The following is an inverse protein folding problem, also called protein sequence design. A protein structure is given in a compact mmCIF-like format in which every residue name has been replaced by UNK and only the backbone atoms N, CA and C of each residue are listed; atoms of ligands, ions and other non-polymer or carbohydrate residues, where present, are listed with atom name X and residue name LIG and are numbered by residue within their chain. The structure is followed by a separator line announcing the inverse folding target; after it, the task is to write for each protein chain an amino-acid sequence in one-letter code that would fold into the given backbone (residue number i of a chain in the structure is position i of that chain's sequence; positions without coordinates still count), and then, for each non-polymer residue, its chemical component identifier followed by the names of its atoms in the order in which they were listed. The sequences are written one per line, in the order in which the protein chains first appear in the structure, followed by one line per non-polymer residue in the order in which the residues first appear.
data_IF_562431514074
#
_entry.id   IF_562431514074
#
_cell.length_a   1.000
_cell.length_b   1.000
_cell.length_c   1.000
_cell.angle_alpha   90.00
_cell.angle_beta   90.00
_cell.angle_gamma   90.00
#
_symmetry.space_group_name_H-M   'P 1'
#
loop_
_entity.id
_entity.type
_entity.pdbx_description
1 polymer ?
#
# COMPACT_ATOMS: atom_id res chain seq x y z
N UNK A 1 9.82 10.93 4.27
CA UNK A 1 8.55 12.08 4.78
C UNK A 1 8.60 12.21 6.21
N UNK A 2 8.47 13.24 6.56
CA UNK A 2 8.38 14.00 7.56
C UNK A 2 6.89 13.92 8.22
N UNK A 3 6.22 12.61 9.18
CA UNK A 3 5.01 12.71 9.25
C UNK A 3 4.78 13.70 10.73
N UNK A 4 3.48 14.63 10.75
CA UNK A 4 2.99 15.02 12.06
C UNK A 4 2.69 14.08 13.04
N UNK A 5 3.02 14.47 14.56
CA UNK A 5 3.50 14.03 15.45
C UNK A 5 1.84 12.87 15.48
N UNK A 6 0.85 12.97 15.33
CA UNK A 6 -0.86 12.36 15.48
C UNK A 6 -0.65 11.35 14.47
N UNK A 7 -0.01 11.39 12.77
CA UNK A 7 0.31 10.74 12.38
C UNK A 7 1.31 9.78 12.14
N UNK A 8 2.03 10.01 13.17
CA UNK A 8 2.73 8.93 13.92
C UNK A 8 2.35 7.91 14.69
N UNK A 9 2.49 6.27 13.95
CA UNK A 9 2.13 4.73 14.64
C UNK A 9 2.61 5.08 16.47
N UNK A 10 3.76 5.34 16.89
CA UNK A 10 4.08 4.84 18.51
C UNK A 10 3.01 5.89 18.89
N UNK A 11 2.07 7.42 18.26
CA UNK A 11 1.31 8.14 19.10
C UNK A 11 -0.01 7.56 18.87
N UNK A 12 -0.25 6.50 18.15
CA UNK A 12 -1.71 6.06 17.55
C UNK A 12 -1.72 4.51 18.86
N UNK A 13 -0.43 3.60 19.04
CA UNK A 13 -0.51 2.84 19.60
C UNK A 13 -1.05 2.83 21.69
N UNK A 14 0.11 4.82 21.80
CA UNK A 14 -0.46 4.99 23.17
C UNK A 14 -1.37 6.00 23.46
N UNK A 15 -2.14 5.74 22.72
CA UNK A 15 -3.52 7.00 22.85
C UNK A 15 -3.94 6.41 23.87
N UNK A 16 -4.19 7.11 24.85
CA UNK A 16 -5.21 6.64 26.29
C UNK A 16 -6.40 6.26 25.89
N UNK A 17 -7.06 5.67 26.98
CA UNK A 17 -8.27 4.84 26.30
C UNK A 17 -9.35 5.03 26.43
N UNK A 18 -9.46 6.73 27.31
CA UNK A 18 -10.73 7.51 27.22
C UNK A 18 -10.87 8.25 25.93
N UNK A 19 -10.12 8.42 24.87
CA UNK A 19 -10.17 9.04 23.45
C UNK A 19 -10.35 8.04 22.36
N UNK A 20 -11.02 8.52 21.68
CA UNK A 20 -11.44 7.96 20.38
C UNK A 20 -10.60 7.74 19.12
N UNK A 21 -10.22 6.41 19.70
CA UNK A 21 -8.92 5.65 18.39
C UNK A 21 -9.62 5.73 17.08
N UNK A 22 -10.50 5.88 16.62
CA UNK A 22 -11.29 5.69 15.26
C UNK A 22 -11.53 6.90 14.79
N UNK A 23 -11.59 7.89 15.53
CA UNK A 23 -11.17 9.20 15.37
C UNK A 23 -10.15 9.66 14.91
N UNK A 24 -8.91 9.21 15.94
CA UNK A 24 -7.96 9.32 16.17
C UNK A 24 -7.01 8.99 14.62
N UNK A 25 -7.74 7.55 13.92
CA UNK A 25 -6.88 7.14 12.58
C UNK A 25 -7.59 7.70 11.77
N UNK A 26 -8.40 8.36 11.77
CA UNK A 26 -9.39 9.49 10.49
C UNK A 26 -8.28 10.44 10.41
N UNK A 27 -7.94 11.40 11.58
CA UNK A 27 -7.44 12.67 11.80
C UNK A 27 -6.00 11.83 11.17
N UNK A 28 -5.29 10.87 11.41
CA UNK A 28 -3.96 10.23 11.27
C UNK A 28 -4.04 10.21 9.25
N UNK A 29 -4.82 9.49 8.44
CA UNK A 29 -4.91 9.52 7.35
C UNK A 29 -4.89 10.67 6.63
N UNK A 30 -5.74 11.65 7.28
CA UNK A 30 -5.86 13.14 6.51
C UNK A 30 -4.59 13.77 6.43
N UNK A 31 -3.79 13.46 7.36
CA UNK A 31 -2.65 14.16 8.12
C UNK A 31 -1.69 13.64 6.89
N UNK A 32 -1.79 12.15 6.86
CA UNK A 32 -0.74 11.28 5.88
C UNK A 32 -1.48 12.12 4.38
N UNK A 33 -2.51 11.92 4.26
CA UNK A 33 -2.85 12.36 2.69
C UNK A 33 -2.25 14.12 2.14
N UNK A 34 -2.29 14.80 2.93
CA UNK A 34 -1.85 16.32 3.37
C UNK A 34 -0.28 16.25 3.03
N UNK A 35 0.57 15.19 3.36
CA UNK A 35 1.98 15.56 3.06
C UNK A 35 2.39 14.63 1.86
N UNK A 36 1.32 13.10 1.52
CA UNK A 36 1.39 12.60 0.36
C UNK A 36 0.57 12.72 -0.60
N UNK A 37 0.81 13.81 -1.60
CA UNK A 37 0.05 13.90 -2.70
C UNK A 37 -0.56 13.35 -3.46
N UNK A 38 0.00 12.24 -3.91
CA UNK A 38 -0.20 10.67 -4.54
C UNK A 38 -1.19 10.05 -4.05
N UNK A 39 -1.46 10.38 -2.11
CA UNK A 39 -2.09 9.15 -1.58
C UNK A 39 -3.62 9.95 -1.05
N UNK A 40 -3.78 11.55 -1.60
CA UNK A 40 -4.72 12.16 -1.50
C UNK A 40 -6.42 11.26 -2.07
N UNK A 41 -7.34 11.37 -1.60
CA UNK A 41 -8.43 10.55 -1.29
C UNK A 41 -8.17 8.82 -1.24
N UNK A 42 -6.57 8.28 -0.93
CA UNK A 42 -7.01 7.04 -1.30
C UNK A 42 -6.80 6.41 0.27
N UNK A 43 -6.63 6.81 1.15
CA UNK A 43 -6.17 6.31 2.65
C UNK A 43 -8.10 6.11 3.23
N UNK A 44 -8.14 4.85 3.48
CA UNK A 44 -9.84 4.75 3.98
C UNK A 44 -10.21 5.30 5.73
N UNK A 45 -10.68 5.90 5.17
CA UNK A 45 -11.83 7.07 6.70
C UNK A 45 -12.70 6.38 7.42
N UNK A 46 -13.58 5.09 7.13
CA UNK A 46 -14.52 4.83 7.69
C UNK A 46 -13.99 3.63 9.03
N UNK A 47 -12.78 4.32 10.01
CA UNK A 47 -12.43 3.26 11.15
C UNK A 47 -13.71 3.76 12.04
N UNK A 48 -14.17 4.57 11.86
CA UNK A 48 -15.10 4.77 13.42
C UNK A 48 -16.24 3.78 13.23
N UNK A 49 -16.26 2.99 12.26
CA UNK A 49 -17.45 1.90 12.01
C UNK A 49 -17.26 0.76 12.75
N UNK A 50 -15.84 0.68 13.34
CA UNK A 50 -14.82 -0.49 14.21
C UNK A 50 -15.69 -0.44 15.66
N UNK A 51 -15.23 -1.14 16.07
CA UNK A 51 -15.19 -0.93 17.46
C UNK A 51 -13.82 -0.74 18.11
N UNK A 52 -13.82 0.03 19.15
CA UNK A 52 -12.44 0.36 19.47
C UNK A 52 -11.47 -0.50 20.16
N UNK A 53 -12.02 -1.08 20.72
CA UNK A 53 -10.98 -2.61 21.27
C UNK A 53 -10.66 -3.64 19.77
N UNK A 54 -11.38 -3.56 18.90
CA UNK A 54 -10.14 -4.21 17.62
C UNK A 54 -9.25 -3.41 17.28
N UNK A 55 -9.65 -2.09 16.89
CA UNK A 55 -8.37 -1.18 16.53
C UNK A 55 -7.37 -1.21 17.27
N UNK A 56 -7.51 -1.20 18.78
CA UNK A 56 -6.52 -1.22 19.47
C UNK A 56 -5.66 -2.57 19.08
N UNK A 57 -6.26 -3.49 19.49
CA UNK A 57 -6.14 -4.54 19.29
C UNK A 57 -5.05 -4.67 18.45
N UNK A 58 -5.37 -4.65 17.00
CA UNK A 58 -4.53 -4.41 15.92
C UNK A 58 -3.28 -3.83 15.74
N UNK A 59 -3.82 -2.57 16.12
CA UNK A 59 -2.45 -1.93 16.53
C UNK A 59 -1.52 -2.12 16.99
N UNK A 60 -1.68 -3.13 18.54
CA UNK A 60 -0.79 -3.79 19.02
C UNK A 60 -0.26 -5.23 18.48
N UNK A 61 -0.64 -5.60 17.41
CA UNK A 61 -0.46 -6.27 17.05
C UNK A 61 0.48 -6.14 16.42
N UNK A 62 0.28 -4.93 14.95
CA UNK A 62 1.45 -4.10 14.21
C UNK A 62 2.66 -3.79 15.21
N UNK A 63 2.58 -3.45 16.22
CA UNK A 63 3.38 -2.84 17.25
C UNK A 63 4.79 -4.17 17.94
N UNK A 64 4.99 -5.31 17.52
CA UNK A 64 5.63 -6.41 17.79
C UNK A 64 7.45 -5.41 17.53
N UNK A 65 8.02 -6.47 18.44
CA UNK A 65 9.59 -6.34 17.93
C UNK A 65 9.81 -6.46 16.71
N UNK A 66 9.47 -7.53 16.12
CA UNK A 66 9.72 -8.43 15.24
C UNK A 66 9.58 -7.11 13.69
N UNK A 67 8.53 -6.79 14.02
CA UNK A 67 8.15 -5.59 12.96
C UNK A 67 8.86 -4.74 12.95
N UNK A 68 9.29 -4.00 13.68
CA UNK A 68 10.30 -2.83 14.30
C UNK A 68 11.35 -2.76 13.91
N UNK A 69 12.30 -4.01 14.44
CA UNK A 69 13.49 -4.40 13.55
C UNK A 69 13.30 -4.42 12.25
N UNK A 70 12.48 -5.06 11.32
CA UNK A 70 12.39 -5.96 10.11
C UNK A 70 13.33 -4.80 9.31
N UNK A 71 13.97 -5.37 8.64
CA UNK A 71 14.50 -4.72 7.20
C UNK A 71 14.25 -5.37 6.13
N UNK A 72 14.35 -4.09 5.04
CA UNK A 72 14.00 -4.19 4.00
C UNK A 72 12.44 -4.02 3.60
N UNK A 73 11.91 -5.05 2.56
CA UNK A 73 10.44 -4.77 2.01
C UNK A 73 9.24 -5.43 2.95
N UNK A 74 9.40 -5.81 3.95
CA UNK A 74 8.48 -6.35 4.89
C UNK A 74 7.14 -5.85 4.91
N UNK A 75 6.92 -4.49 5.02
CA UNK A 75 5.79 -4.10 4.92
C UNK A 75 4.99 -3.88 3.53
N UNK A 76 5.64 -4.07 2.40
CA UNK A 76 5.56 -4.20 1.03
C UNK A 76 4.95 -5.63 1.04
N UNK A 77 5.90 -6.34 1.58
CA UNK A 77 5.62 -8.26 1.71
C UNK A 77 3.94 -8.29 2.41
N UNK A 78 3.93 -7.72 3.58
CA UNK A 78 2.69 -7.73 4.69
C UNK A 78 1.67 -7.65 3.41
N UNK A 79 1.29 -6.46 3.13
CA UNK A 79 0.51 -5.11 2.05
C UNK A 79 0.11 -6.60 0.83
N UNK A 80 1.28 -6.89 0.17
CA UNK A 80 0.66 -7.94 -0.79
C UNK A 80 0.40 -8.94 -0.38
N UNK A 81 0.60 -9.89 1.22
CA UNK A 81 -0.29 -11.10 1.47
C UNK A 81 -1.76 -10.72 1.67
N UNK A 82 -1.85 -9.44 1.85
CA UNK A 82 -3.20 -9.00 2.53
C UNK A 82 -3.92 -8.75 1.18
N UNK A 83 -3.58 -7.97 -0.07
CA UNK A 83 -4.03 -7.98 -1.20
C UNK A 83 -4.55 -9.22 -2.00
N UNK A 84 -3.63 -10.05 -1.85
CA UNK A 84 -3.90 -11.62 -2.42
C UNK A 84 -4.90 -12.41 -1.67
N UNK A 85 -4.75 -12.17 -0.58
CA UNK A 85 -5.82 -12.53 0.47
C UNK A 85 -7.09 -12.53 0.24
N UNK A 86 -7.36 -10.99 0.24
CA UNK A 86 -9.03 -10.31 -0.12
C UNK A 86 -9.19 -10.73 -1.43
N UNK A 87 -8.36 -10.38 -2.51
CA UNK A 87 -8.81 -10.78 -3.87
C UNK A 87 -8.88 -12.30 -3.83
N UNK A 88 -8.73 -13.22 -3.62
CA UNK A 88 -8.96 -14.87 -3.26
C UNK A 88 -10.38 -14.62 -2.60
N UNK A 89 -10.71 -14.07 -1.55
CA UNK A 89 -11.94 -13.93 -0.82
C UNK A 89 -13.19 -13.24 -1.30
N UNK A 90 -12.90 -12.28 -2.44
CA UNK A 90 -13.46 -10.97 -3.06
C UNK A 90 -13.94 -11.70 -4.72
N UNK A 91 -13.24 -12.42 -5.29
CA UNK A 91 -13.29 -12.70 -5.73
C UNK A 91 -14.82 -14.10 -6.58
N UNK A 92 -15.47 -14.54 -5.73
CA UNK A 92 -16.86 -14.84 -5.73
C UNK A 92 -17.79 -13.81 -6.27
N UNK A 93 -17.53 -12.48 -5.85
CA UNK A 93 -18.58 -11.79 -6.00
C UNK A 93 -18.59 -10.30 -6.96
N UNK A 94 -17.25 -10.30 -7.78
CA UNK A 94 -17.25 -9.11 -8.90
C UNK A 94 -16.25 -9.62 -9.86
N UNK A 95 -15.70 -10.31 -9.81
CA UNK A 95 -15.12 -10.65 -11.66
C UNK A 95 -13.48 -10.26 -11.63
N UNK A 96 -13.11 -9.36 -10.53
CA UNK A 96 -11.35 -8.83 -10.49
C UNK A 96 -10.94 -9.83 -10.35
N UNK A 97 -9.94 -10.34 -11.08
CA UNK A 97 -9.05 -11.30 -10.93
C UNK A 97 -7.26 -10.74 -10.30
N UNK A 98 -7.28 -10.55 -9.52
CA UNK A 98 -5.97 -10.63 -9.04
C UNK A 98 -4.74 -11.10 -9.95
N UNK A 99 -3.60 -10.57 -11.06
CA UNK A 99 -3.04 -10.96 -11.96
C UNK A 99 -2.16 -11.87 -10.40
N UNK A 100 -1.50 -13.21 -10.90
CA UNK A 100 -0.95 -14.16 -10.59
C UNK A 100 0.38 -13.35 -10.35
N UNK A 101 0.64 -13.22 -8.96
CA UNK A 101 2.96 -12.82 -8.74
C UNK A 101 3.45 -13.59 -9.56
N UNK A 102 3.58 -14.43 -10.10
CA UNK A 102 4.32 -15.77 -10.98
C UNK A 102 3.87 -15.25 -12.56
N UNK A 103 3.18 -14.89 -12.79
CA UNK A 103 2.72 -14.25 -14.20
C UNK A 103 3.16 -12.80 -14.76
N UNK A 104 2.84 -12.02 -13.15
CA UNK A 104 3.29 -10.56 -13.24
C UNK A 104 4.85 -10.80 -13.38
N UNK A 105 5.80 -11.40 -12.38
CA UNK A 105 7.02 -11.48 -12.68
C UNK A 105 7.41 -11.91 -13.87
N UNK A 106 6.63 -12.89 -14.56
CA UNK A 106 6.83 -13.68 -16.17
C UNK A 106 7.17 -12.33 -17.31
N UNK A 107 5.83 -11.68 -17.30
CA UNK A 107 6.37 -10.18 -17.92
C UNK A 107 6.85 -9.40 -17.98
N UNK A 108 7.29 -9.10 -16.64
CA UNK A 108 8.05 -7.67 -16.65
C UNK A 108 9.53 -8.36 -16.89
N UNK A 109 9.78 -9.87 -16.22
CA UNK A 109 11.59 -10.30 -16.44
C UNK A 109 11.39 -10.26 -18.43
N UNK A 110 10.16 -9.95 -19.12
CA UNK A 110 9.92 -10.68 -20.76
C UNK A 110 10.65 -9.14 -21.61
N UNK A 111 9.42 -8.03 -20.44
CA UNK A 111 9.63 -6.88 -20.62
C UNK A 111 10.91 -5.80 -20.79
N UNK A 112 11.52 -6.08 -19.49
CA UNK A 112 12.63 -5.59 -18.91
C UNK A 112 12.35 -4.48 -19.21
N UNK A 113 11.66 -3.85 -18.49
CA UNK A 113 11.18 -2.31 -17.79
C UNK A 113 12.25 -1.39 -17.25
N UNK A 114 13.82 -1.03 -18.05
CA UNK A 114 14.47 -0.36 -17.37
C UNK A 114 15.15 1.00 -17.46
N UNK A 115 14.15 1.76 -18.22
CA UNK A 115 13.91 3.19 -18.15
C UNK A 115 12.56 3.46 -19.35
N UNK A 116 12.42 5.01 -18.89
CA UNK A 116 11.07 5.77 -19.81
C UNK A 116 9.83 5.22 -19.10
N UNK A 117 8.88 5.05 -19.77
CA UNK A 117 7.12 5.35 -19.11
C UNK A 117 6.72 3.95 -19.17
N UNK A 118 6.83 3.48 -18.19
CA UNK A 118 5.59 2.12 -18.08
C UNK A 118 3.96 2.53 -17.98
N UNK A 119 3.72 2.08 -18.69
CA UNK A 119 2.25 2.30 -18.87
C UNK A 119 1.22 0.90 -18.75
N UNK A 120 0.21 0.73 -18.05
CA UNK A 120 -0.50 -0.16 -17.70
C UNK A 120 -1.81 0.19 -17.95
N UNK A 121 -2.40 -0.03 -18.95
CA UNK A 121 -4.31 0.55 -19.46
C UNK A 121 -5.19 -0.33 -18.37
N UNK A 122 -4.72 -1.37 -17.35
CA UNK A 122 -5.82 -2.01 -16.66
C UNK A 122 -4.86 -2.68 -15.40
N UNK A 123 -4.27 -1.68 -14.62
CA UNK A 123 -3.45 -1.60 -13.59
C UNK A 123 -3.77 -2.28 -12.48
N UNK A 124 -5.28 -2.76 -12.21
CA UNK A 124 -5.92 -3.10 -11.06
C UNK A 124 -5.34 -2.58 -9.50
N UNK A 125 -4.75 -3.30 -8.67
CA UNK A 125 -4.29 -3.13 -7.66
C UNK A 125 -2.45 -2.46 -7.88
N UNK A 126 -2.08 -2.51 -8.67
CA UNK A 126 -0.61 -1.65 -9.12
C UNK A 126 0.80 -2.89 -9.34
N UNK A 127 0.01 -4.30 -9.01
CA UNK A 127 1.33 -5.54 -9.20
C UNK A 127 2.16 -5.34 -10.13
N UNK A 128 1.98 -5.09 -11.79
CA UNK A 128 2.93 -4.80 -12.72
C UNK A 128 3.73 -3.96 -12.32
N UNK A 129 3.44 -2.50 -12.01
CA UNK A 129 4.50 -1.37 -11.33
C UNK A 129 5.22 -1.70 -10.04
N UNK A 130 4.64 -2.68 -9.17
CA UNK A 130 5.89 -3.24 -7.48
C UNK A 130 6.95 -4.00 -8.48
N UNK A 131 6.52 -5.21 -9.30
CA UNK A 131 7.30 -6.03 -9.97
C UNK A 131 8.36 -4.99 -11.01
N UNK A 132 8.06 -4.29 -11.58
CA UNK A 132 8.95 -3.04 -12.62
C UNK A 132 9.62 -2.68 -11.13
N UNK A 133 9.72 -2.21 -10.46
CA UNK A 133 10.03 -1.69 -9.10
C UNK A 133 11.48 -2.76 -8.60
N UNK A 134 10.79 -4.33 -8.55
CA UNK A 134 11.59 -4.93 -7.73
C UNK A 134 13.05 -5.34 -9.39
N UNK A 135 12.26 -5.37 -10.49
CA UNK A 135 13.02 -6.00 -10.97
C UNK A 135 14.28 -4.37 -11.29
N UNK A 136 13.83 -3.13 -11.38
CA UNK A 136 14.79 -2.23 -11.21
C UNK A 136 15.82 -2.07 -10.24
N UNK A 137 15.74 -2.60 -9.25
CA UNK A 137 15.79 -2.43 -7.77
C UNK A 137 17.41 -3.90 -7.67
N UNK A 138 17.32 -5.36 -8.35
CA UNK A 138 17.70 -6.27 -9.00
C UNK A 138 19.20 -5.97 -9.96
N UNK A 139 18.80 -4.58 -10.60
CA UNK A 139 19.62 -4.29 -11.65
C UNK A 139 20.60 -3.65 -10.78
N UNK A 140 20.06 -2.60 -9.39
CA UNK A 140 21.06 -1.80 -8.88
C UNK A 140 20.41 -0.04 -9.12
N UNK A 141 19.22 -0.17 -9.99
CA UNK A 141 19.14 0.72 -10.65
C UNK A 141 17.57 1.37 -9.58
N UNK A 142 17.52 2.49 -9.22
CA UNK A 142 16.32 3.31 -8.39
C UNK A 142 15.30 3.49 -9.21
N UNK A 143 13.96 3.21 -9.11
CA UNK A 143 12.77 3.40 -9.70
C UNK A 143 12.58 4.57 -10.16
N UNK A 144 11.97 5.28 -9.37
CA UNK A 144 11.99 6.91 -9.32
C UNK A 144 12.76 7.72 -10.12
N UNK A 145 14.15 7.30 -10.38
CA UNK A 145 14.98 7.77 -11.33
C UNK A 145 14.52 7.30 -12.98
N UNK A 146 14.57 5.95 -13.28
CA UNK A 146 14.67 5.42 -14.18
C UNK A 146 13.47 4.74 -15.62
N UNK A 147 11.92 5.41 -14.40
CA UNK A 147 10.71 5.29 -14.84
C UNK A 147 9.92 5.78 -14.43
N UNK A 148 9.19 6.60 -15.14
CA UNK A 148 7.50 7.59 -14.84
C UNK A 148 6.45 6.34 -14.89
N UNK A 149 5.76 6.09 -14.35
CA UNK A 149 4.32 5.16 -14.13
C UNK A 149 3.40 5.71 -13.96
N UNK A 150 2.71 5.08 -15.24
CA UNK A 150 1.20 5.39 -15.55
C UNK A 150 0.32 4.68 -15.51
N UNK A 151 -0.98 4.80 -14.92
CA UNK A 151 -2.20 3.59 -14.78
C UNK A 151 -2.88 4.17 -15.09
N UNK A 152 -4.07 2.82 -15.83
CA UNK A 152 -5.21 3.40 -15.53
C UNK A 152 -6.10 2.07 -15.18
N UNK A 153 -7.03 2.46 -14.37
CA UNK A 153 -8.60 1.37 -13.77
C UNK A 153 -9.54 2.12 -13.82
N UNK A 154 -10.53 1.09 -14.03
CA UNK A 154 -11.85 1.54 -13.86
C UNK A 154 -12.53 1.57 -12.52
N UNK A 155 -12.21 0.55 -11.96
CA UNK A 155 -12.61 0.74 -10.31
C UNK A 155 -11.91 1.37 -9.33
N UNK A 156 -12.84 2.29 -8.50
CA UNK A 156 -11.77 3.46 -7.83
C UNK A 156 -11.24 2.85 -6.55
N UNK A 157 -12.00 1.77 -6.20
CA UNK A 157 -11.57 1.22 -5.27
C UNK A 157 -9.89 0.52 -5.58
N UNK A 158 -9.70 0.02 -6.74
CA UNK A 158 -8.47 -0.89 -6.94
C UNK A 158 -7.44 0.51 -7.02
N UNK A 159 -8.14 1.64 -7.58
CA UNK A 159 -7.04 3.20 -8.46
C UNK A 159 -6.64 3.17 -6.37
N UNK A 160 -7.40 3.16 -5.44
CA UNK A 160 -6.92 3.04 -4.22
C UNK A 160 -5.67 2.10 -3.73
N UNK A 161 -6.10 1.31 -3.84
CA UNK A 161 -5.36 -0.02 -3.65
C UNK A 161 -4.13 0.50 -4.43
N UNK A 162 -3.68 0.72 -5.53
CA UNK A 162 -2.60 0.79 -6.53
C UNK A 162 -1.55 1.86 -6.11
N UNK A 163 -2.43 3.13 -5.77
CA UNK A 163 -1.92 4.19 -4.75
C UNK A 163 -1.20 4.02 -3.93
N UNK A 164 -1.99 3.07 -2.64
CA UNK A 164 -1.34 2.33 -1.43
C UNK A 164 -0.48 1.39 -1.58
N UNK A 165 -0.23 0.47 -2.64
CA UNK A 165 0.79 -0.23 -3.33
C UNK A 165 2.11 0.29 -3.57
N UNK A 166 1.80 1.45 -4.61
CA UNK A 166 3.26 1.89 -5.07
C UNK A 166 3.41 2.90 -3.37
N UNK A 167 3.04 3.51 -2.66
CA UNK A 167 3.18 4.14 -1.67
C UNK A 167 4.63 3.01 -0.70
N UNK A 168 3.63 2.19 -0.32
CA UNK A 168 4.67 1.49 0.42
C UNK A 168 5.66 0.83 -0.01
N UNK A 169 5.80 0.75 -1.22
CA UNK A 169 6.85 0.25 -2.45
C UNK A 169 7.82 1.25 -2.55
N UNK A 170 7.75 2.54 -2.27
CA UNK A 170 8.18 3.81 -2.37
C UNK A 170 8.59 4.14 -3.97
N UNK A 171 7.60 3.98 -4.89
CA UNK A 171 7.26 3.91 -6.21
C UNK A 171 6.45 5.32 -6.04
N UNK A 172 6.85 6.32 -7.38
CA UNK A 172 6.09 7.33 -7.03
C UNK A 172 5.24 7.44 -9.01
#
# INVERSE_FOLDING_TARGET
IFLPEKAQYSYLVNLPEDQDIGKALVEAMELIEAQVPMLSGALPKEYTRFEPKLLRDLLRIFNRDALQNANGDVFGRIYEYFLNKFAMSGAQEGGEFLTPPSLVRLIVNVIEPDHGIVFDPACGSGGMFVWTGYFLNEQGTEPSKAVTIYGQEKAETNTRLSRMNLAVHGLE
#
